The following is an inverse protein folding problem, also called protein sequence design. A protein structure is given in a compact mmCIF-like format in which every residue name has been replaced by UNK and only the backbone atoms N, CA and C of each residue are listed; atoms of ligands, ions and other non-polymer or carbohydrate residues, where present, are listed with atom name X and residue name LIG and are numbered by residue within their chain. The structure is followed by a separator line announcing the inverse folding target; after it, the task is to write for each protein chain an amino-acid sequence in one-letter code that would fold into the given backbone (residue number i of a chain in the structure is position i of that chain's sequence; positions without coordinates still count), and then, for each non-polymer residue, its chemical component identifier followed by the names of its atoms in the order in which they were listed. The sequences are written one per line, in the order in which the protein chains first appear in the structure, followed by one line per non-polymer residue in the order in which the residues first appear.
data_IF_447935898431
#
_entry.id   IF_447935898431
#
_cell.length_a   1.000
_cell.length_b   1.000
_cell.length_c   1.000
_cell.angle_alpha   90.00
_cell.angle_beta   90.00
_cell.angle_gamma   90.00
#
_symmetry.space_group_name_H-M   'P 1'
#
loop_
_entity.id
_entity.type
_entity.pdbx_description
1 polymer ?
#
# COMPACT_ATOMS: atom_id res chain seq x y z
N UNK A 1 0.30 15.08 -16.95
CA UNK A 1 0.62 13.66 -17.41
C UNK A 1 1.72 12.93 -16.60
N UNK A 2 1.27 12.53 -15.46
CA UNK A 2 1.94 11.52 -14.67
C UNK A 2 3.46 10.97 -14.98
N UNK A 3 2.86 10.45 -15.99
CA UNK A 3 3.74 8.67 -17.14
C UNK A 3 4.49 9.57 -18.15
N UNK A 4 5.81 9.33 -18.85
CA UNK A 4 6.21 9.42 -19.50
C UNK A 4 6.10 8.36 -20.44
N UNK A 5 6.36 8.47 -21.92
CA UNK A 5 6.49 7.65 -22.66
C UNK A 5 7.92 6.58 -23.01
N UNK A 6 8.69 6.85 -21.92
CA UNK A 6 10.10 6.24 -21.75
C UNK A 6 10.22 5.80 -20.35
N UNK A 7 9.17 5.54 -19.57
CA UNK A 7 9.06 5.34 -17.91
C UNK A 7 9.37 3.99 -18.18
N UNK A 8 9.98 3.03 -17.61
CA UNK A 8 10.30 1.69 -16.96
C UNK A 8 8.82 1.33 -16.61
N UNK A 9 8.42 0.05 -16.64
CA UNK A 9 7.31 -0.35 -15.69
C UNK A 9 7.26 -0.18 -14.41
N UNK A 10 8.68 -0.18 -14.03
CA UNK A 10 8.99 -0.29 -12.54
C UNK A 10 8.89 1.51 -12.00
N UNK A 11 9.05 2.36 -13.01
CA UNK A 11 8.83 3.85 -13.27
C UNK A 11 7.53 4.27 -13.04
N UNK A 12 6.70 3.39 -13.74
CA UNK A 12 5.38 3.71 -13.77
C UNK A 12 4.71 3.41 -12.68
N UNK A 13 5.41 2.41 -12.27
CA UNK A 13 4.33 1.62 -10.90
C UNK A 13 4.88 3.10 -9.45
N UNK A 14 6.13 3.21 -9.19
CA UNK A 14 6.75 4.31 -8.37
C UNK A 14 5.83 5.41 -8.50
N UNK A 15 5.62 6.29 -9.93
CA UNK A 15 5.09 7.40 -9.95
C UNK A 15 3.50 7.50 -10.12
N UNK A 16 2.93 6.39 -10.10
CA UNK A 16 1.45 6.12 -9.96
C UNK A 16 1.40 5.78 -8.51
N UNK A 17 2.09 5.25 -7.56
CA UNK A 17 2.05 5.12 -6.22
C UNK A 17 2.13 6.19 -5.45
N UNK A 18 3.49 6.97 -5.80
CA UNK A 18 3.49 8.73 -5.35
C UNK A 18 2.42 9.83 -5.96
N UNK A 19 1.70 9.43 -6.69
CA UNK A 19 0.98 10.01 -7.36
C UNK A 19 -0.56 10.19 -6.53
N UNK A 20 -0.86 8.53 -6.25
CA UNK A 20 -1.93 8.03 -4.97
C UNK A 20 -2.20 8.99 -3.97
N UNK A 21 -0.53 8.63 -3.10
CA UNK A 21 -0.29 8.86 -2.45
C UNK A 21 -0.42 10.88 -1.91
N UNK A 22 0.31 11.35 -2.99
CA UNK A 22 0.30 12.57 -3.09
C UNK A 22 -1.20 13.41 -3.00
N UNK A 23 -2.25 12.76 -3.26
CA UNK A 23 -3.36 13.17 -4.30
C UNK A 23 -4.90 12.80 -3.47
N UNK A 24 -4.22 11.73 -2.66
CA UNK A 24 -5.57 10.86 -1.55
C UNK A 24 -4.85 11.13 -0.70
N UNK A 25 -6.42 10.80 0.67
CA UNK A 25 -6.01 10.32 1.84
C UNK A 25 -7.16 9.01 2.14
N UNK A 26 -6.55 8.51 2.76
CA UNK A 26 -7.33 7.21 3.76
C UNK A 26 -8.57 8.09 4.28
N UNK A 27 -9.92 7.46 4.38
CA UNK A 27 -11.00 7.64 5.12
C UNK A 27 -12.00 6.44 5.11
N UNK A 28 -12.23 6.08 6.48
CA UNK A 28 -12.64 5.03 6.43
C UNK A 28 -14.07 4.68 6.32
N UNK A 29 -14.67 4.05 5.13
CA UNK A 29 -16.48 3.75 4.62
C UNK A 29 -16.47 2.26 5.47
N UNK A 30 -17.51 2.63 6.47
CA UNK A 30 -17.67 0.64 6.70
C UNK A 30 -19.22 1.14 6.86
N UNK A 31 -19.90 1.86 6.36
CA UNK A 31 -21.74 1.39 6.63
C UNK A 31 -22.06 0.86 5.44
N UNK A 32 -23.18 0.42 5.65
CA UNK A 32 -23.72 -0.49 4.37
C UNK A 32 -22.96 -1.05 3.94
N UNK A 33 -23.58 -0.89 2.77
CA UNK A 33 -22.76 -1.75 1.27
C UNK A 33 -21.55 -0.97 1.22
N UNK A 34 -21.13 0.02 1.29
CA UNK A 34 -19.37 0.80 1.80
C UNK A 34 -19.00 -0.23 2.39
N UNK A 35 -19.24 -1.13 3.87
CA UNK A 35 -18.67 -1.53 4.22
C UNK A 35 -17.79 -3.14 3.07
N UNK A 36 -18.10 -3.28 2.01
CA UNK A 36 -18.28 -4.67 1.05
C UNK A 36 -17.40 -3.83 -0.34
N UNK A 37 -18.41 -2.76 -0.61
CA UNK A 37 -18.51 -2.45 -2.22
C UNK A 37 -17.17 -1.17 -2.10
N UNK A 38 -16.52 -0.95 -2.87
CA UNK A 38 -15.27 0.39 -3.01
C UNK A 38 -15.78 1.27 -3.66
N UNK A 39 -15.72 2.47 -3.06
CA UNK A 39 -16.15 3.99 -3.79
C UNK A 39 -15.67 3.77 -5.23
N UNK A 40 -16.70 4.17 -6.20
CA UNK A 40 -16.39 4.57 -7.82
C UNK A 40 -14.83 5.20 -7.79
N UNK A 41 -13.94 4.36 -8.76
CA UNK A 41 -12.81 5.72 -9.24
C UNK A 41 -13.16 6.57 -9.26
N UNK A 42 -13.83 7.43 -10.11
CA UNK A 42 -13.98 8.47 -10.69
C UNK A 42 -14.63 9.52 -9.31
N UNK A 43 -15.33 8.86 -8.14
CA UNK A 43 -15.29 9.46 -6.89
C UNK A 43 -14.04 9.64 -6.05
N UNK A 44 -13.29 8.75 -5.98
CA UNK A 44 -12.15 8.50 -5.11
C UNK A 44 -10.74 10.11 -6.01
N UNK A 45 -11.47 9.56 -7.26
CA UNK A 45 -10.46 11.09 -7.95
C UNK A 45 -10.57 12.55 -7.61
N UNK A 46 -12.22 12.87 -7.89
CA UNK A 46 -13.17 13.55 -7.43
C UNK A 46 -12.86 14.29 -5.60
N UNK A 47 -12.75 13.31 -4.47
CA UNK A 47 -12.99 13.62 -3.59
C UNK A 47 -11.80 13.84 -2.75
N UNK A 48 -10.49 13.25 -3.33
CA UNK A 48 -9.17 12.55 -2.93
C UNK A 48 -9.50 11.69 -1.95
N UNK A 49 -10.20 10.77 -2.02
CA UNK A 49 -10.04 10.26 -0.14
C UNK A 49 -10.90 8.42 -1.17
N UNK A 50 -10.39 7.65 0.16
CA UNK A 50 -11.50 6.47 0.25
C UNK A 50 -10.84 5.72 1.44
N UNK A 51 -11.72 3.97 1.35
CA UNK A 51 -10.83 3.38 2.30
C UNK A 51 -10.09 2.59 1.24
N UNK A 52 -9.23 1.74 2.46
CA UNK A 52 -8.42 0.76 1.50
C UNK A 52 -8.82 -0.14 0.63
N UNK A 53 -10.49 -0.65 -0.01
CA UNK A 53 -10.93 -1.16 -1.07
C UNK A 53 -10.97 -0.20 -2.22
N UNK A 54 -11.24 1.15 -1.83
CA UNK A 54 -11.58 2.18 -2.94
C UNK A 54 -10.09 2.47 -3.58
N UNK A 55 -9.15 2.85 -2.68
CA UNK A 55 -7.75 3.06 -2.73
C UNK A 55 -7.01 2.63 -3.37
N UNK A 56 -7.18 1.19 -2.89
CA UNK A 56 -6.60 0.08 -4.30
C UNK A 56 -7.14 -0.28 -4.90
N UNK A 57 -8.01 -0.06 -4.98
CA UNK A 57 -8.61 -0.22 -6.74
C UNK A 57 -8.78 0.95 -8.07
N UNK A 58 -8.61 2.10 -7.09
CA UNK A 58 -8.16 3.49 -8.05
C UNK A 58 -6.70 3.34 -8.37
N UNK A 59 -5.91 2.73 -7.72
CA UNK A 59 -4.23 2.62 -7.68
C UNK A 59 -4.09 1.64 -9.12
N UNK A 60 -4.87 0.34 -8.45
CA UNK A 60 -5.29 -0.74 -10.06
C UNK A 60 -5.72 -0.19 -11.24
N UNK A 61 -6.83 0.73 -10.91
CA UNK A 61 -7.24 1.41 -12.64
C UNK A 61 -6.71 2.07 -12.98
N UNK A 62 -5.54 3.23 -12.44
CA UNK A 62 -4.41 3.86 -13.15
C UNK A 62 -3.32 3.06 -13.48
N UNK A 63 -2.71 2.08 -12.51
CA UNK A 63 -1.27 1.18 -13.39
C UNK A 63 -2.61 0.59 -15.11
N UNK A 64 -3.72 -0.16 -14.64
CA UNK A 64 -3.88 -0.29 -16.01
C UNK A 64 -4.23 0.18 -17.52
N UNK A 65 -4.40 2.18 -17.04
CA UNK A 65 -4.28 2.52 -17.82
C UNK A 65 -2.77 2.96 -18.77
N UNK A 66 -1.91 2.37 -17.85
CA UNK A 66 -0.52 2.55 -18.50
C UNK A 66 -0.08 1.08 -18.74
N UNK A 67 -1.34 0.03 -18.77
CA UNK A 67 -0.38 -1.45 -19.64
C UNK A 67 0.13 -2.05 -18.47
N UNK A 68 -0.31 -2.04 -17.05
CA UNK A 68 0.71 -2.09 -16.02
C UNK A 68 -0.14 -3.47 -15.41
N UNK A 69 0.04 -4.61 -15.57
CA UNK A 69 -0.92 -5.27 -14.64
C UNK A 69 -0.86 -5.51 -12.86
N UNK A 70 -2.03 -5.38 -12.26
CA UNK A 70 -1.95 -5.71 -11.02
C UNK A 70 -3.02 -6.22 -9.95
N UNK A 71 -2.62 -7.06 -9.17
CA UNK A 71 -3.75 -8.02 -7.92
C UNK A 71 -4.68 -6.96 -7.45
N UNK A 72 -5.81 -7.19 -6.98
CA UNK A 72 -5.89 -6.87 -5.78
C UNK A 72 -5.93 -8.22 -4.56
N UNK A 73 -5.80 -7.95 -4.02
CA UNK A 73 -4.90 -8.71 -2.43
C UNK A 73 -5.61 -8.31 -1.60
N UNK A 74 -6.53 -9.38 -0.83
CA UNK A 74 -6.42 -9.24 0.66
C UNK A 74 -5.67 -10.20 1.41
N UNK A 75 -5.94 -8.85 2.98
CA UNK A 75 -5.18 -9.59 4.09
C UNK A 75 -4.97 -8.97 5.27
N UNK A 76 -4.54 -9.61 6.43
CA UNK A 76 -5.26 -9.39 7.76
C UNK A 76 -4.53 -8.14 8.03
N UNK A 77 -4.88 -6.75 7.71
CA UNK A 77 -3.96 -5.97 8.57
C UNK A 77 -3.90 -5.36 10.06
N UNK A 78 -2.79 -5.35 10.49
CA UNK A 78 -2.60 -4.96 11.72
C UNK A 78 -2.46 -6.17 13.32
N UNK A 79 -3.62 -6.86 12.94
CA UNK A 79 -3.46 -8.11 14.03
C UNK A 79 -3.10 -9.63 12.80
N UNK A 80 -2.26 -10.32 13.74
CA UNK A 80 -1.20 -11.08 13.10
C UNK A 80 -2.04 -12.73 13.14
N UNK A 81 -3.55 -12.44 12.65
CA UNK A 81 -4.24 -13.48 11.85
C UNK A 81 -4.06 -13.73 11.15
N UNK A 82 -4.10 -15.33 10.77
CA UNK A 82 -3.64 -15.74 9.47
C UNK A 82 -4.99 -16.04 8.65
N UNK A 83 -3.99 -16.00 7.03
CA UNK A 83 -5.93 -17.06 6.57
C UNK A 83 -5.94 -18.17 6.61
N UNK A 84 -6.97 -18.64 6.67
CA UNK A 84 -7.75 -20.05 6.73
C UNK A 84 -7.62 -20.31 5.28
N UNK A 85 -6.33 -21.57 5.25
CA UNK A 85 -6.72 -21.85 3.69
C UNK A 85 -7.71 -22.85 3.31
N UNK A 86 -8.06 -23.91 4.11
CA UNK A 86 -9.01 -24.90 4.22
C UNK A 86 -10.47 -24.31 4.36
N UNK A 87 -10.70 -23.26 4.79
CA UNK A 87 -12.00 -22.96 4.81
C UNK A 87 -12.70 -21.76 3.78
N UNK A 88 -13.32 -21.84 2.60
CA UNK A 88 -14.04 -20.52 1.61
C UNK A 88 -14.88 -19.81 2.21
N UNK A 89 -14.18 -19.08 2.73
CA UNK A 89 -15.24 -17.74 3.70
C UNK A 89 -14.45 -16.42 3.01
N UNK A 90 -15.48 -15.32 4.02
CA UNK A 90 -14.90 -13.90 3.75
C UNK A 90 -13.77 -13.38 5.18
N UNK A 91 -12.40 -13.89 4.28
CA UNK A 91 -11.15 -13.73 5.32
C UNK A 91 -10.86 -12.43 5.03
N UNK A 92 -10.18 -11.82 5.79
CA UNK A 92 -9.22 -10.52 5.96
C UNK A 92 -10.31 -9.22 6.62
N UNK A 93 -9.33 -8.57 6.64
CA UNK A 93 -9.76 -6.60 6.73
C UNK A 93 -9.60 -5.73 6.38
N UNK A 94 -8.25 -5.65 5.19
CA UNK A 94 -7.27 -5.05 4.67
C UNK A 94 -7.41 -5.57 3.40
N UNK A 95 -6.96 -4.39 2.37
CA UNK A 95 -6.73 -4.58 0.81
C UNK A 95 -5.34 -3.68 0.57
N UNK A 96 -4.76 -4.36 -0.63
CA UNK A 96 -3.58 -4.15 -0.50
C UNK A 96 -2.89 -4.25 -2.02
N UNK A 97 -2.66 -3.84 -3.27
CA UNK A 97 -2.07 -4.60 -4.42
C UNK A 97 -0.72 -4.97 -4.06
N UNK A 98 -1.07 -6.16 -5.49
CA UNK A 98 0.21 -7.28 -5.98
C UNK A 98 0.71 -6.63 -6.94
N UNK A 99 1.80 -6.37 -7.28
CA UNK A 99 1.86 -6.19 -8.52
C UNK A 99 3.24 -7.44 -9.32
N UNK A 100 2.73 -8.34 -10.50
CA UNK A 100 3.50 -9.11 -10.94
C UNK A 100 5.11 -8.47 -11.18
N UNK A 101 6.21 -9.15 -10.40
CA UNK A 101 7.56 -8.56 -10.85
C UNK A 101 8.67 -9.95 -10.81
N UNK A 102 8.88 -10.78 -12.00
CA UNK A 102 9.48 -11.69 -12.05
C UNK A 102 8.44 -12.91 -11.69
N UNK A 103 9.36 -13.92 -10.49
CA UNK A 103 8.70 -14.55 -9.90
C UNK A 103 7.92 -14.64 -8.42
N UNK A 104 7.61 -13.02 -7.90
CA UNK A 104 7.68 -12.67 -6.97
C UNK A 104 6.69 -11.13 -6.80
N UNK A 105 6.29 -10.18 -6.20
CA UNK A 105 5.13 -9.18 -6.47
C UNK A 105 5.48 -8.40 -5.41
N UNK A 106 5.80 -6.75 -6.40
CA UNK A 106 5.88 -6.03 -5.79
C UNK A 106 4.51 -5.38 -4.87
N UNK A 107 4.37 -5.66 -3.61
CA UNK A 107 3.16 -5.08 -2.78
C UNK A 107 3.16 -3.63 -2.58
N UNK A 108 1.71 -3.00 -2.73
CA UNK A 108 1.50 -1.58 -2.75
C UNK A 108 0.17 -1.27 -1.38
N UNK A 109 0.73 -0.88 -0.13
CA UNK A 109 0.02 -0.49 1.01
C UNK A 109 -0.64 1.25 0.11
N UNK A 110 -1.57 0.87 0.13
CA UNK A 110 -2.27 2.33 -0.76
C UNK A 110 -2.53 3.23 0.27
N UNK A 111 -2.82 2.71 1.56
CA UNK A 111 -3.48 3.73 2.36
C UNK A 111 -2.80 4.94 3.03
N UNK A 112 -1.12 4.18 2.17
CA UNK A 112 -0.48 5.16 3.46
C UNK A 112 0.16 6.09 2.88
N UNK A 113 -0.06 7.90 3.08
CA UNK A 113 0.46 8.85 2.32
C UNK A 113 2.09 8.78 2.73
N UNK A 114 2.91 7.90 3.71
CA UNK A 114 4.18 8.55 4.04
C UNK A 114 4.94 7.09 3.80
N UNK A 115 4.57 5.75 3.55
CA UNK A 115 5.60 4.56 3.67
C UNK A 115 6.10 4.72 1.86
N UNK A 116 7.31 4.53 2.16
CA UNK A 116 8.08 4.18 1.46
C UNK A 116 7.46 3.38 0.03
N UNK A 117 8.01 3.81 -0.72
CA UNK A 117 7.40 2.37 -2.00
C UNK A 117 7.91 1.09 -1.82
N UNK A 118 6.40 0.07 -1.83
CA UNK A 118 6.88 -1.29 -1.48
C UNK A 118 6.98 -1.65 -0.05
N UNK A 119 7.10 -1.21 1.17
CA UNK A 119 7.09 -0.90 1.96
C UNK A 119 6.18 -0.91 2.57
N UNK A 120 5.79 -2.43 3.28
CA UNK A 120 4.56 -2.85 3.99
C UNK A 120 4.47 -2.79 5.85
N UNK A 121 5.28 -1.87 5.97
CA UNK A 121 5.36 -2.09 7.40
C UNK A 121 5.03 -3.18 8.57
N UNK A 122 4.79 -3.09 9.50
CA UNK A 122 4.22 -4.41 10.65
C UNK A 122 2.81 -4.28 10.75
N UNK A 123 2.48 -3.08 9.98
CA UNK A 123 0.83 -3.98 9.41
C UNK A 123 0.32 -4.52 8.74
N UNK A 124 1.05 -4.79 7.45
CA UNK A 124 0.54 -5.73 6.71
C UNK A 124 2.14 -6.51 6.22
N UNK A 125 2.96 -6.86 6.89
CA UNK A 125 4.78 -7.81 6.17
C UNK A 125 4.49 -8.46 7.02
N UNK A 126 4.50 -9.75 6.59
CA UNK A 126 4.78 -11.27 6.87
C UNK A 126 3.19 -11.31 7.19
N UNK A 127 2.31 -11.25 6.76
CA UNK A 127 1.38 -11.89 6.30
C UNK A 127 1.03 -12.83 4.99
N UNK A 128 0.27 -14.16 6.01
CA UNK A 128 -0.30 -14.38 4.55
C UNK A 128 -1.33 -13.56 3.31
N UNK A 129 -0.86 -13.30 2.56
CA UNK A 129 -1.76 -12.07 1.40
C UNK A 129 -2.79 -13.52 0.32
N UNK A 130 -4.17 -12.57 0.10
CA UNK A 130 -4.87 -13.74 -1.22
C UNK A 130 -4.62 -12.64 -2.24
N UNK A 131 -4.20 -12.97 -3.02
CA UNK A 131 -3.80 -12.16 -4.21
C UNK A 131 -5.02 -13.09 -5.49
N UNK A 132 -6.44 -11.95 -5.95
CA UNK A 132 -7.11 -12.77 -6.37
C UNK A 132 -6.51 -12.30 -8.05
N UNK A 133 -7.04 -13.22 -9.33
CA UNK A 133 -6.19 -13.28 -10.14
C UNK A 133 -7.35 -13.57 -11.06
N UNK A 134 -7.10 -13.42 -12.40
CA UNK A 134 -8.42 -13.97 -13.34
C UNK A 134 -8.62 -15.71 -13.72
N UNK A 135 -6.96 -16.08 -13.62
CA UNK A 135 -6.82 -17.44 -13.76
C UNK A 135 -6.75 -18.37 -12.68
N UNK A 136 -7.00 -17.87 -11.01
CA UNK A 136 -7.02 -18.75 -10.17
C UNK A 136 -6.23 -17.77 -9.20
N UNK A 137 -6.77 -17.55 -7.89
CA UNK A 137 -6.35 -16.57 -6.93
C UNK A 137 -5.00 -17.85 -6.28
N UNK A 138 -4.17 -17.12 -5.42
CA UNK A 138 -3.05 -17.66 -4.48
C UNK A 138 -3.41 -17.35 -3.11
N UNK A 139 -2.15 -17.66 -2.41
CA UNK A 139 -1.98 -17.16 -0.86
C UNK A 139 -0.37 -17.55 -1.29
N UNK A 140 0.08 -15.75 -0.99
CA UNK A 140 1.46 -15.68 -0.88
C UNK A 140 2.24 -15.10 0.56
N UNK A 141 3.08 -14.91 0.75
CA UNK A 141 3.67 -14.37 1.93
C UNK A 141 4.03 -13.39 1.47
N UNK A 142 3.50 -12.20 2.31
CA UNK A 142 4.32 -10.77 2.01
C UNK A 142 5.89 -10.81 2.41
N UNK A 143 6.71 -9.35 2.33
CA UNK A 143 7.77 -9.37 2.46
C UNK A 143 7.85 -9.19 3.90
N UNK A 144 9.06 -9.67 4.50
CA UNK A 144 9.61 -10.08 5.99
C UNK A 144 11.30 -9.01 6.12
N UNK A 145 10.57 -8.31 6.51
CA UNK A 145 11.97 -7.37 7.07
C UNK A 145 12.65 -7.68 7.83
N UNK A 146 14.10 -7.79 8.07
CA UNK A 146 15.02 -8.08 8.92
C UNK A 146 15.48 -7.03 9.76
N UNK A 147 15.90 -7.13 10.81
CA UNK A 147 16.35 -5.98 11.80
C UNK A 147 17.21 -4.83 11.18
N UNK A 148 18.17 -5.71 10.43
CA UNK A 148 18.82 -4.40 9.60
C UNK A 148 18.25 -3.41 8.77
N UNK A 149 17.05 -3.49 8.39
CA UNK A 149 16.41 -2.95 7.57
C UNK A 149 15.06 -2.11 7.62
N UNK A 150 14.91 -2.31 9.44
CA UNK A 150 14.04 -1.44 10.66
C UNK A 150 15.20 -0.62 11.70
N UNK A 151 15.89 0.68 10.92
CA UNK A 151 16.73 0.96 11.73
C UNK A 151 16.38 2.40 11.68
N UNK A 152 16.57 3.23 12.74
CA UNK A 152 15.97 4.36 13.14
C UNK A 152 17.56 5.47 13.34
N UNK A 153 18.14 6.44 12.17
CA UNK A 153 19.07 6.83 12.68
C UNK A 153 18.92 8.39 13.11
N UNK A 154 19.32 8.83 14.15
CA UNK A 154 19.05 10.17 14.32
C UNK A 154 20.38 11.04 14.52
N UNK A 155 20.50 11.89 13.61
CA UNK A 155 21.35 12.75 14.03
C UNK A 155 20.85 14.58 14.22
N UNK A 156 21.61 14.34 15.92
CA UNK A 156 21.53 15.88 16.14
C UNK A 156 22.86 16.83 16.55
N UNK A 157 22.68 18.08 16.28
CA UNK A 157 23.80 19.51 16.84
C UNK A 157 23.30 20.32 17.85
N UNK A 158 23.98 19.81 18.78
CA UNK A 158 23.53 20.61 20.04
C UNK A 158 24.28 21.67 20.31
N UNK A 159 23.91 22.97 20.45
CA UNK A 159 25.12 24.44 20.65
C UNK A 159 24.20 24.52 22.14
N UNK A 160 25.56 24.38 22.98
CA UNK A 160 25.66 25.23 24.13
C UNK A 160 25.97 26.23 24.83
N UNK A 161 24.89 27.68 24.51
CA UNK A 161 25.03 28.72 24.47
C UNK A 161 25.68 29.35 26.37
N UNK A 162 26.43 30.38 26.21
CA UNK A 162 27.34 31.08 26.99
C UNK A 162 26.46 31.82 28.05
N UNK A 163 25.15 31.57 28.37
CA UNK A 163 23.70 31.61 28.87
C UNK A 163 23.49 30.54 29.54
N UNK A 164 23.82 29.39 29.31
CA UNK A 164 23.09 28.01 29.51
C UNK A 164 22.26 27.70 29.26
N UNK A 165 21.44 28.07 28.15
CA UNK A 165 20.54 28.02 27.31
C UNK A 165 20.58 26.85 26.09
N UNK A 166 20.84 25.88 25.66
CA UNK A 166 20.39 24.91 24.80
C UNK A 166 19.84 25.13 23.92
N UNK A 167 20.24 25.23 22.46
CA UNK A 167 19.40 24.60 20.85
C UNK A 167 19.57 23.55 20.12
N UNK A 168 18.71 23.26 19.67
CA UNK A 168 18.88 21.89 18.91
C UNK A 168 18.24 21.84 17.68
N UNK A 169 18.82 21.49 16.55
CA UNK A 169 17.79 20.98 15.32
C UNK A 169 17.90 19.68 14.57
#
# INVERSE_FOLDING_TARGET
NIISANDSKLDKIKKIYKYVQDNTRYVSVQVGIGGWKPMEVSDVEKYGCGDCKALSNFTRSLLKAYDVESYYTVIYGGDKRKLDEEIVSMQGNHAILAVPNDENYIFLECTSQTNPFSYLSDFTSNRNAFIIKPNGSEIVKTSVYKTEKNTQETKSKVIVLSDVTVSGN
#
